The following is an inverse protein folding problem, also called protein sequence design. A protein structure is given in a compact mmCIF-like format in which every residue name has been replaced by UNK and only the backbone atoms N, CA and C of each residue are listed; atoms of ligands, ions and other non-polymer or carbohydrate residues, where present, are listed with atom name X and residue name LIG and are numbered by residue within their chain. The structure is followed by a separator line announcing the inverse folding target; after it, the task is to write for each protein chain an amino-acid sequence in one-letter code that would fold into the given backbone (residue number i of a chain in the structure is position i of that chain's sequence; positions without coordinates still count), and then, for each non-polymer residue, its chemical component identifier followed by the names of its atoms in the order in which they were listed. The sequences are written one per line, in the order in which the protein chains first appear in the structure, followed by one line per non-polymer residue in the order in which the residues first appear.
data_IF_557875215174
#
_entry.id   IF_557875215174
#
_cell.length_a   1.000
_cell.length_b   1.000
_cell.length_c   1.000
_cell.angle_alpha   90.00
_cell.angle_beta   90.00
_cell.angle_gamma   90.00
#
_symmetry.space_group_name_H-M   'P 1'
#
loop_
_entity.id
_entity.type
_entity.pdbx_description
1 polymer ?
#
# COMPACT_ATOMS: atom_id res chain seq x y z
N UNK A 1 37.53 36.13 -0.80
CA UNK A 1 38.08 35.21 -0.91
C UNK A 1 36.50 34.17 0.11
N UNK A 2 36.06 34.76 1.21
CA UNK A 2 34.65 34.03 1.86
C UNK A 2 33.09 33.66 1.25
N UNK A 3 33.19 33.76 -0.11
CA UNK A 3 31.80 33.33 -0.91
C UNK A 3 32.37 32.21 -1.61
N UNK A 4 33.28 31.60 -1.96
CA UNK A 4 33.82 30.59 -2.44
C UNK A 4 33.66 29.13 -1.59
N UNK A 5 34.25 29.66 -0.58
CA UNK A 5 34.01 29.11 0.74
C UNK A 5 32.51 28.61 1.45
N UNK A 6 31.33 29.78 1.26
CA UNK A 6 30.65 29.49 1.97
C UNK A 6 29.73 28.71 0.94
N UNK A 7 29.83 28.47 -0.58
CA UNK A 7 28.62 27.87 -1.80
C UNK A 7 30.05 26.54 -1.24
N UNK A 8 31.45 25.89 -1.01
CA UNK A 8 31.87 24.88 -1.11
C UNK A 8 31.06 24.10 0.37
N UNK A 9 31.06 24.61 1.29
CA UNK A 9 29.95 24.44 2.54
C UNK A 9 29.12 24.21 2.76
N UNK A 10 27.67 24.83 1.44
CA UNK A 10 26.75 25.08 1.12
C UNK A 10 26.28 22.85 0.47
N UNK A 11 27.51 23.01 -0.62
CA UNK A 11 27.42 21.76 -1.20
C UNK A 11 28.10 20.36 0.01
N UNK A 12 28.56 20.94 0.52
CA UNK A 12 28.90 19.76 1.47
C UNK A 12 27.80 19.36 2.71
N UNK A 13 27.40 20.10 3.10
CA UNK A 13 26.12 20.04 3.80
C UNK A 13 24.39 19.55 3.13
N UNK A 14 24.66 20.09 1.71
CA UNK A 14 23.39 19.06 0.78
C UNK A 14 24.10 17.23 0.92
N UNK A 15 25.30 17.37 0.77
CA UNK A 15 25.85 15.97 0.42
C UNK A 15 25.94 15.55 1.58
N UNK A 16 26.06 15.93 2.52
CA UNK A 16 25.54 14.97 3.95
C UNK A 16 24.32 14.65 4.28
N UNK A 17 23.21 15.50 3.87
CA UNK A 17 21.33 15.08 4.64
C UNK A 17 21.01 13.92 3.80
N UNK A 18 22.46 12.84 2.84
CA UNK A 18 22.20 11.67 2.22
C UNK A 18 22.39 10.33 3.42
N UNK A 19 22.81 10.73 4.73
CA UNK A 19 23.47 9.80 5.45
C UNK A 19 22.84 9.28 6.92
N UNK A 20 21.70 10.00 7.20
CA UNK A 20 21.16 9.25 8.22
C UNK A 20 20.18 7.83 7.68
N UNK A 21 21.06 7.08 7.95
CA UNK A 21 20.14 5.57 7.53
C UNK A 21 18.89 5.21 8.32
N UNK A 22 18.79 5.60 9.68
CA UNK A 22 18.06 5.60 10.89
C UNK A 22 16.58 6.13 10.72
N UNK A 23 15.12 5.53 10.75
CA UNK A 23 13.90 6.99 11.31
C UNK A 23 14.16 7.25 12.02
N UNK A 24 13.93 8.73 12.36
CA UNK A 24 13.79 9.66 13.64
C UNK A 24 12.49 9.11 13.85
N UNK A 25 12.33 10.31 15.11
CA UNK A 25 10.96 10.05 15.95
C UNK A 25 9.99 10.72 14.68
N UNK A 26 10.25 11.48 14.34
CA UNK A 26 9.33 12.19 12.85
C UNK A 26 9.02 11.88 12.19
N UNK A 27 10.00 11.20 11.74
CA UNK A 27 9.23 9.88 10.55
C UNK A 27 8.53 8.94 10.52
N UNK A 28 8.90 8.42 11.83
CA UNK A 28 7.41 7.31 12.72
C UNK A 28 6.29 7.71 12.52
N UNK A 29 6.09 9.25 12.97
CA UNK A 29 4.85 10.15 13.26
C UNK A 29 4.54 9.96 12.19
N UNK A 30 5.44 10.63 10.93
CA UNK A 30 4.79 10.71 9.31
C UNK A 30 4.30 9.16 8.70
N UNK A 31 4.89 8.18 9.18
CA UNK A 31 4.45 6.86 8.37
C UNK A 31 3.17 6.40 9.07
N UNK A 32 3.00 6.40 10.40
CA UNK A 32 1.98 6.30 11.43
C UNK A 32 1.16 7.05 11.29
N UNK A 33 0.60 8.53 10.94
CA UNK A 33 -0.25 9.42 10.61
C UNK A 33 -0.80 9.18 8.74
N UNK A 34 0.16 8.46 8.02
CA UNK A 34 0.33 7.92 6.10
C UNK A 34 -0.62 7.08 6.41
N UNK A 35 -0.11 6.24 7.43
CA UNK A 35 -0.91 4.94 7.62
C UNK A 35 -2.06 4.35 8.21
N UNK A 36 -2.30 5.47 9.38
CA UNK A 36 -3.74 5.87 10.08
C UNK A 36 -4.64 6.03 8.57
N UNK A 37 -4.42 7.39 7.88
CA UNK A 37 -5.02 7.82 6.61
C UNK A 37 -5.93 6.48 5.48
N UNK A 38 -4.71 6.07 5.28
CA UNK A 38 -4.78 4.59 4.38
C UNK A 38 -5.80 3.43 4.65
N UNK A 39 -5.44 3.01 6.42
CA UNK A 39 -6.05 2.58 6.56
C UNK A 39 -7.63 2.73 6.72
N UNK A 40 -7.93 4.03 7.15
CA UNK A 40 -9.40 4.69 6.81
C UNK A 40 -10.26 4.44 5.70
N UNK A 41 -9.09 5.08 4.73
CA UNK A 41 -9.98 4.79 3.41
C UNK A 41 -10.10 3.46 2.29
N UNK A 42 -9.05 2.67 3.64
CA UNK A 42 -9.03 1.23 2.70
C UNK A 42 -10.42 0.85 3.43
N UNK A 43 -10.42 1.07 4.57
CA UNK A 43 -11.38 0.16 5.32
C UNK A 43 -12.83 0.88 4.65
N UNK A 44 -12.99 2.11 4.40
CA UNK A 44 -14.26 3.01 3.50
C UNK A 44 -14.61 2.15 2.58
N UNK A 45 -13.61 2.02 2.02
CA UNK A 45 -13.93 1.02 0.44
C UNK A 45 -13.75 -0.49 0.58
N UNK A 46 -13.82 -1.20 0.70
CA UNK A 46 -13.44 -2.17 1.76
C UNK A 46 -14.91 -2.76 2.50
N UNK A 47 -15.27 -2.21 3.28
CA UNK A 47 -16.46 -2.19 3.80
C UNK A 47 -17.78 -1.53 2.78
N UNK A 48 -17.56 -0.81 1.71
CA UNK A 48 -18.96 -0.36 1.30
C UNK A 48 -18.62 -1.41 -0.15
N UNK A 49 -18.03 -1.56 -0.48
CA UNK A 49 -17.67 -2.95 -1.29
C UNK A 49 -18.27 -4.03 -0.84
N UNK A 50 -18.03 -4.39 0.32
CA UNK A 50 -18.09 -5.83 0.94
C UNK A 50 -19.83 -6.23 1.12
N UNK A 51 -20.54 -4.90 0.81
CA UNK A 51 -21.89 -5.45 0.56
C UNK A 51 -22.50 -5.74 -0.49
N UNK A 52 -21.81 -6.03 -1.94
CA UNK A 52 -22.01 -6.60 -2.90
C UNK A 52 -21.23 -7.55 -3.53
N UNK A 53 -21.26 -9.10 -3.27
CA UNK A 53 -20.31 -9.76 -3.26
C UNK A 53 -19.00 -9.43 -4.84
N UNK A 54 -19.83 -8.60 -6.06
CA UNK A 54 -19.01 -8.68 -7.18
C UNK A 54 -18.16 -7.48 -6.72
N UNK A 55 -18.32 -6.40 -6.01
CA UNK A 55 -17.48 -5.45 -5.27
C UNK A 55 -16.65 -5.85 -4.75
N UNK A 56 -16.73 -6.63 -3.97
CA UNK A 56 -15.97 -7.15 -2.99
C UNK A 56 -14.64 -7.78 -3.68
N UNK A 57 -15.05 -8.47 -5.05
CA UNK A 57 -14.34 -9.20 -5.47
C UNK A 57 -13.01 -7.96 -6.00
N UNK A 58 -13.53 -7.21 -6.97
CA UNK A 58 -13.32 -5.77 -7.35
C UNK A 58 -12.37 -4.97 -6.33
N UNK A 59 -12.67 -5.41 -4.89
CA UNK A 59 -11.95 -4.39 -4.11
C UNK A 59 -10.48 -4.05 -4.03
N UNK A 60 -9.53 -5.22 -4.65
CA UNK A 60 -8.14 -4.70 -4.59
C UNK A 60 -8.14 -3.60 -5.48
N UNK A 61 -8.79 -3.84 -6.72
CA UNK A 61 -8.65 -2.31 -7.21
C UNK A 61 -9.05 -1.45 -7.29
N UNK A 62 -9.85 -0.99 -6.71
CA UNK A 62 -10.52 0.44 -6.54
C UNK A 62 -9.58 1.06 -4.96
N UNK A 63 -9.49 0.25 -4.13
CA UNK A 63 -8.65 0.56 -2.92
C UNK A 63 -7.49 0.97 -3.90
N UNK A 64 -6.49 0.07 -4.68
CA UNK A 64 -5.40 0.80 -5.52
C UNK A 64 -5.05 2.13 -6.29
N UNK A 65 -6.11 2.24 -6.90
CA UNK A 65 -6.73 3.45 -7.09
C UNK A 65 -6.72 4.73 -6.54
N UNK A 66 -7.25 4.47 -5.21
CA UNK A 66 -7.43 5.46 -4.32
C UNK A 66 -6.26 6.08 -3.40
N UNK A 67 -5.84 4.82 -2.65
CA UNK A 67 -4.60 4.72 -1.40
C UNK A 67 -3.56 5.00 -1.95
N UNK A 68 -3.31 5.06 -3.55
CA UNK A 68 -1.82 4.78 -4.29
C UNK A 68 -1.19 6.60 -3.76
N UNK A 69 -2.39 7.69 -4.09
CA UNK A 69 -1.40 8.85 -3.58
C UNK A 69 -1.17 8.62 -1.95
N UNK A 70 -2.17 8.35 -0.87
CA UNK A 70 -1.55 8.36 0.11
C UNK A 70 0.02 7.65 0.49
N UNK A 71 -0.28 6.65 -0.17
CA UNK A 71 1.05 5.88 0.24
C UNK A 71 2.11 6.28 -0.29
N UNK A 72 2.26 6.81 -1.62
CA UNK A 72 3.28 7.85 -2.63
C UNK A 72 3.72 8.86 -1.96
N UNK A 73 2.55 9.85 -1.12
CA UNK A 73 2.84 10.71 -0.29
C UNK A 73 3.70 10.20 0.96
N UNK A 74 3.52 9.31 1.79
CA UNK A 74 4.15 8.56 3.12
C UNK A 74 5.61 8.63 3.06
N UNK A 75 5.87 7.96 1.39
CA UNK A 75 7.48 6.91 1.29
C UNK A 75 8.10 8.39 0.91
N UNK A 76 7.71 9.28 -0.33
CA UNK A 76 8.15 10.53 -0.51
C UNK A 76 8.54 11.25 0.71
N UNK A 77 7.72 11.38 1.71
CA UNK A 77 8.11 12.24 2.71
C UNK A 77 8.71 11.59 3.36
N UNK A 78 8.66 10.84 3.83
CA UNK A 78 9.85 9.66 4.92
C UNK A 78 11.53 9.53 4.17
N UNK A 79 11.44 8.89 3.23
CA UNK A 79 12.46 8.65 1.99
C UNK A 79 13.76 7.80 3.21
N UNK A 80 13.01 6.57 3.83
CA UNK A 80 13.79 6.07 4.68
C UNK A 80 13.74 5.12 4.90
N UNK A 81 14.32 3.54 5.29
CA UNK A 81 13.93 1.94 5.32
C UNK A 81 12.34 2.11 6.24
N UNK A 82 11.73 1.50 5.88
CA UNK A 82 10.51 1.70 7.17
C UNK A 82 9.37 2.29 6.63
N UNK A 83 9.02 3.24 6.09
CA UNK A 83 8.17 3.29 5.61
C UNK A 83 6.93 2.72 4.77
N UNK A 84 7.39 2.23 3.63
CA UNK A 84 6.58 1.32 3.12
C UNK A 84 6.00 -0.11 3.93
N UNK A 85 7.01 -0.60 4.96
CA UNK A 85 6.52 -1.89 5.87
C UNK A 85 5.66 -1.47 7.07
N UNK A 86 6.02 -0.22 7.41
CA UNK A 86 5.20 0.11 8.56
C UNK A 86 3.76 0.12 8.00
N UNK A 87 3.15 1.14 6.84
CA UNK A 87 2.11 0.94 6.15
C UNK A 87 1.55 -1.02 6.00
N UNK A 88 2.54 -1.34 5.72
CA UNK A 88 2.14 -3.08 5.30
C UNK A 88 1.54 -3.95 6.50
N UNK A 89 2.98 -3.66 7.43
CA UNK A 89 2.12 -4.17 9.14
C UNK A 89 1.28 -3.40 9.58
N UNK A 90 0.79 -2.48 9.52
CA UNK A 90 -0.81 -1.99 9.85
C UNK A 90 -1.23 -2.73 9.07
N UNK A 91 -1.60 -2.26 7.43
CA UNK A 91 -2.52 -3.54 6.93
C UNK A 91 -2.70 -4.52 7.44
N UNK A 92 -1.46 -5.60 7.56
CA UNK A 92 -1.84 -7.14 7.60
C UNK A 92 -2.61 -6.98 9.10
N UNK A 93 -2.11 -6.45 10.08
CA UNK A 93 -2.44 -6.73 11.61
C UNK A 93 -4.23 -6.18 11.77
N UNK A 94 -4.79 -5.68 10.30
CA UNK A 94 -6.38 -5.46 9.99
C UNK A 94 -6.51 -6.46 9.28
N UNK A 95 -6.14 -6.58 8.48
CA UNK A 95 -6.94 -6.86 6.76
C UNK A 95 -6.48 -8.57 7.13
N UNK A 96 -5.67 -8.88 7.69
CA UNK A 96 -4.87 -10.34 7.85
C UNK A 96 -5.32 -11.19 9.73
N UNK A 97 -6.19 -10.09 10.31
CA UNK A 97 -6.70 -10.79 11.18
C UNK A 97 -7.26 -12.00 10.95
N UNK A 98 -6.91 -13.32 11.72
CA UNK A 98 -7.75 -14.59 11.64
C UNK A 98 -7.14 -15.43 10.79
N UNK A 99 -6.22 -14.82 10.09
CA UNK A 99 -5.44 -15.51 8.70
C UNK A 99 -4.02 -15.68 8.67
N UNK A 100 -3.48 -16.26 9.50
CA UNK A 100 -1.69 -16.24 9.66
C UNK A 100 -1.27 -16.35 8.25
N UNK A 101 -1.62 -17.41 7.01
CA UNK A 101 -1.09 -16.98 5.82
C UNK A 101 -0.78 -15.78 5.08
N UNK A 102 -2.41 -15.52 5.15
CA UNK A 102 -2.45 -13.78 4.63
C UNK A 102 -1.51 -12.51 5.19
N UNK A 103 -1.40 -12.71 6.70
CA UNK A 103 -0.65 -11.77 7.30
C UNK A 103 0.83 -12.02 6.85
N UNK A 104 1.13 -13.28 6.30
CA UNK A 104 2.86 -13.33 6.12
C UNK A 104 2.74 -12.41 4.76
N UNK A 105 1.99 -13.14 4.08
CA UNK A 105 1.84 -12.39 2.75
C UNK A 105 2.13 -10.91 2.11
N UNK A 106 1.41 -10.37 3.40
CA UNK A 106 1.25 -9.04 3.60
C UNK A 106 2.20 -8.14 3.75
N UNK A 107 3.20 -9.10 4.77
CA UNK A 107 4.66 -8.13 5.46
C UNK A 107 5.32 -8.58 4.11
N UNK A 108 5.69 -9.56 3.71
CA UNK A 108 6.39 -10.29 2.65
C UNK A 108 5.99 -9.39 1.23
N UNK A 109 4.69 -8.94 0.92
CA UNK A 109 4.55 -8.22 0.35
C UNK A 109 5.09 -6.39 0.33
N UNK A 110 4.80 -6.09 1.22
CA UNK A 110 5.46 -4.80 1.75
C UNK A 110 6.99 -4.87 2.07
N UNK A 111 7.91 -5.76 2.51
CA UNK A 111 9.18 -6.12 2.67
C UNK A 111 9.63 -5.87 0.88
N UNK A 112 8.71 -6.63 0.17
CA UNK A 112 9.50 -6.39 -1.30
C UNK A 112 8.90 -4.79 -2.04
N UNK A 113 7.98 -3.94 -1.56
CA UNK A 113 7.84 -3.11 -1.55
C UNK A 113 8.92 -2.12 -1.58
N UNK A 114 9.07 -2.28 0.39
CA UNK A 114 9.88 -1.27 0.31
C UNK A 114 11.60 -1.42 -0.15
N UNK A 115 12.02 -2.95 -0.25
CA UNK A 115 13.35 -3.41 -1.14
C UNK A 115 13.26 -2.95 -2.67
N UNK A 116 12.77 -2.71 -3.17
CA UNK A 116 12.36 -2.18 -4.20
C UNK A 116 12.50 -0.22 -4.05
N UNK A 117 12.06 0.50 -3.46
CA UNK A 117 12.36 1.59 -2.89
C UNK A 117 13.82 1.71 -2.51
N UNK A 118 14.34 0.69 -1.69
CA UNK A 118 15.71 1.00 -1.53
C UNK A 118 16.35 0.49 -2.34
N UNK A 119 16.41 -0.16 -3.42
CA UNK A 119 17.00 -0.60 -4.66
C UNK A 119 17.12 0.95 -5.22
N UNK A 120 15.71 1.75 -5.08
CA UNK A 120 16.12 2.81 -5.83
C UNK A 120 16.83 4.16 -5.45
N UNK A 121 17.47 3.69 -4.04
CA UNK A 121 18.45 4.99 -3.41
C UNK A 121 17.30 5.75 -2.45
N UNK A 122 16.20 5.38 -2.53
CA UNK A 122 14.98 6.17 -2.08
C UNK A 122 15.12 7.61 -2.71
N UNK A 123 15.21 8.01 -4.06
CA UNK A 123 15.11 8.87 -5.25
C UNK A 123 14.87 8.50 -6.44
N UNK A 124 14.70 7.19 -6.59
CA UNK A 124 14.04 7.29 -8.01
C UNK A 124 12.54 6.97 -8.18
N UNK A 125 11.75 7.95 -8.30
CA UNK A 125 10.49 8.27 -8.84
C UNK A 125 10.17 7.12 -9.22
N UNK A 126 10.82 5.97 -10.53
CA UNK A 126 10.27 5.05 -10.81
C UNK A 126 9.73 3.94 -9.99
N UNK A 127 11.16 3.93 -9.44
CA UNK A 127 10.92 2.85 -7.67
C UNK A 127 10.03 3.33 -7.27
N UNK A 128 9.35 4.22 -6.48
CA UNK A 128 8.68 4.46 -5.73
C UNK A 128 7.35 3.97 -6.31
N UNK A 129 6.88 4.33 -7.92
CA UNK A 129 5.86 4.24 -8.32
C UNK A 129 5.86 2.52 -8.52
N UNK A 130 6.88 1.47 -9.05
CA UNK A 130 7.16 0.45 -8.38
C UNK A 130 6.59 -0.45 -7.76
N UNK A 131 7.41 0.11 -6.55
CA UNK A 131 7.06 -0.26 -4.98
C UNK A 131 5.49 -0.32 -4.77
N UNK A 132 4.62 0.67 -5.17
CA UNK A 132 3.34 0.69 -5.06
C UNK A 132 2.73 -0.38 -5.67
N UNK A 133 3.02 -0.54 -6.81
CA UNK A 133 2.34 -1.65 -7.43
C UNK A 133 2.56 -2.99 -6.59
N UNK A 134 3.49 -3.24 -6.15
CA UNK A 134 4.29 -4.57 -5.55
C UNK A 134 3.41 -4.60 -4.03
N UNK A 135 3.35 -3.47 -3.58
CA UNK A 135 2.83 -3.18 -2.75
C UNK A 135 0.81 -3.41 -2.50
N UNK A 136 0.49 -2.99 -3.25
CA UNK A 136 -0.71 -3.35 -3.33
C UNK A 136 -1.24 -4.64 -3.44
N UNK A 137 -0.47 -5.50 -4.04
CA UNK A 137 -0.27 -7.02 -3.80
C UNK A 137 -0.92 -7.40 -2.32
N UNK A 138 -0.72 -6.56 -1.00
CA UNK A 138 -1.67 -6.79 0.19
C UNK A 138 -3.05 -6.79 -0.12
N UNK A 139 -3.28 -6.56 -0.61
CA UNK A 139 -5.00 -6.42 -0.87
C UNK A 139 -5.49 -7.59 -1.27
N UNK A 140 -4.60 -8.62 -2.01
CA UNK A 140 -4.88 -9.68 -2.23
C UNK A 140 -4.56 -10.85 -1.47
N UNK A 141 -4.25 -10.91 -0.57
CA UNK A 141 -4.13 -11.24 0.54
C UNK A 141 -4.94 -12.06 1.68
N UNK A 142 -5.77 -11.35 1.67
CA UNK A 142 -7.09 -11.62 2.84
C UNK A 142 -7.80 -12.59 1.80
N UNK A 143 -7.84 -12.29 0.37
CA UNK A 143 -8.49 -13.45 -0.42
C UNK A 143 -8.00 -15.09 -0.71
N UNK A 144 -6.92 -14.81 -0.14
CA UNK A 144 -6.10 -16.48 -0.72
C UNK A 144 -6.80 -17.61 -0.09
N UNK A 145 -7.73 -16.85 1.41
CA UNK A 145 -8.38 -17.82 1.81
C UNK A 145 -9.51 -18.95 0.53
N UNK A 146 -9.71 -18.09 -0.12
CA UNK A 146 -10.80 -18.18 -1.08
C UNK A 146 -10.14 -19.66 -2.29
N UNK A 147 -8.84 -19.56 -2.02
CA UNK A 147 -8.22 -20.36 -2.53
C UNK A 147 -7.80 -22.07 -1.98
N UNK A 148 -6.95 -21.64 -0.43
CA UNK A 148 -6.79 -22.28 0.80
C UNK A 148 -7.55 -22.75 1.57
N UNK A 149 -8.82 -22.36 1.92
CA UNK A 149 -9.96 -22.39 2.85
C UNK A 149 -11.26 -22.06 2.73
N UNK A 150 -11.91 -22.63 1.39
CA UNK A 150 -12.87 -21.36 0.84
C UNK A 150 -14.28 -21.73 1.65
N UNK A 151 -14.72 -23.17 2.27
CA UNK A 151 -16.10 -23.39 2.75
C UNK A 151 -15.42 -22.11 4.17
N UNK A 152 -14.54 -22.11 4.63
CA UNK A 152 -14.15 -21.48 6.12
C UNK A 152 -14.52 -19.97 5.68
N UNK A 153 -13.79 -19.41 4.55
CA UNK A 153 -14.30 -18.46 4.39
C UNK A 153 -15.44 -17.69 3.69
N UNK A 154 -16.22 -18.82 3.23
CA UNK A 154 -17.69 -18.21 2.96
C UNK A 154 -18.64 -18.42 3.96
N UNK A 155 -18.37 -19.43 5.07
CA UNK A 155 -19.04 -19.82 6.52
C UNK A 155 -18.61 -18.43 7.27
N UNK A 156 -17.34 -17.34 7.04
CA UNK A 156 -17.05 -15.93 7.91
C UNK A 156 -18.03 -15.53 7.17
N UNK A 157 -18.21 -15.12 5.58
CA UNK A 157 -18.80 -14.48 4.67
C UNK A 157 -19.93 -14.35 5.38
N UNK A 158 -21.00 -15.79 5.80
CA UNK A 158 -22.21 -15.72 5.87
C UNK A 158 -22.52 -14.90 7.41
N UNK A 159 -21.18 -15.61 8.25
CA UNK A 159 -21.90 -14.95 9.89
C UNK A 159 -21.89 -13.35 9.53
N UNK A 160 -21.23 -13.04 9.08
CA UNK A 160 -20.99 -11.27 9.12
C UNK A 160 -22.13 -10.78 7.81
N UNK A 161 -22.14 -11.04 6.63
CA UNK A 161 -23.11 -10.73 5.99
C UNK A 161 -24.40 -11.29 5.50
N UNK A 162 -24.58 -12.74 5.95
CA UNK A 162 -26.01 -13.65 5.94
C UNK A 162 -25.77 -14.51 4.45
N UNK A 163 -26.84 -15.06 4.64
CA UNK A 163 -26.44 -16.72 3.70
C UNK A 163 -26.27 -16.76 2.27
N UNK A 164 -27.15 -15.32 2.07
CA UNK A 164 -27.93 -15.46 1.03
C UNK A 164 -26.65 -14.34 0.41
N UNK A 165 -26.14 -13.51 0.81
CA UNK A 165 -24.68 -13.20 0.71
C UNK A 165 -23.59 -14.11 0.00
N UNK A 166 -23.15 -15.10 1.42
CA UNK A 166 -22.06 -16.29 0.77
C UNK A 166 -22.43 -16.99 -0.15
N UNK A 167 -23.90 -17.53 -0.19
CA UNK A 167 -24.55 -18.26 -1.54
C UNK A 167 -23.71 -17.31 -3.00
N UNK A 168 -24.44 -15.93 -2.86
CA UNK A 168 -24.07 -15.36 -4.19
C UNK A 168 -22.21 -15.06 -4.26
N UNK A 169 -21.65 -14.64 -3.49
CA UNK A 169 -19.87 -15.29 -3.41
C UNK A 169 -19.99 -16.39 -3.86
N UNK A 170 -20.22 -17.41 -3.18
CA UNK A 170 -19.51 -18.77 -3.92
C UNK A 170 -20.24 -19.08 -5.01
N UNK A 171 -21.31 -18.66 -5.43
CA UNK A 171 -21.48 -18.82 -7.20
C UNK A 171 -20.59 -17.60 -7.77
N UNK A 172 -19.82 -16.79 -7.56
CA UNK A 172 -18.98 -15.52 -8.40
C UNK A 172 -17.81 -16.07 -8.05
N UNK A 173 -17.44 -16.83 -7.18
CA UNK A 173 -16.26 -17.05 -6.65
C UNK A 173 -15.43 -18.66 -7.13
N UNK A 174 -15.54 -19.31 -8.23
CA UNK A 174 -14.31 -20.30 -8.40
C UNK A 174 -12.99 -20.18 -7.37
N UNK A 175 -12.82 -21.50 -7.29
CA UNK A 175 -11.14 -21.28 -6.47
C UNK A 175 -10.24 -21.18 -7.23
N UNK A 176 -10.50 -20.44 -8.47
CA UNK A 176 -9.12 -19.36 -9.46
C UNK A 176 -9.37 -18.01 -9.03
N UNK A 177 -10.61 -17.90 -8.45
CA UNK A 177 -11.06 -16.48 -8.11
C UNK A 177 -9.87 -15.39 -7.53
N UNK A 178 -8.96 -15.90 -7.02
CA UNK A 178 -8.06 -15.57 -6.16
C UNK A 178 -6.80 -15.10 -7.45
N UNK A 179 -6.97 -15.39 -8.46
CA UNK A 179 -5.82 -14.93 -9.67
C UNK A 179 -6.17 -13.81 -9.94
N UNK A 180 -7.74 -13.14 -10.16
CA UNK A 180 -8.54 -12.64 -10.74
C UNK A 180 -7.96 -11.12 -9.46
N UNK A 181 -8.27 -11.54 -8.31
CA UNK A 181 -8.02 -10.72 -7.36
C UNK A 181 -6.90 -10.16 -6.92
N UNK A 182 -6.09 -11.21 -7.76
CA UNK A 182 -4.09 -10.85 -7.85
C UNK A 182 -4.07 -9.61 -9.19
N UNK A 183 -4.76 -9.90 -10.02
CA UNK A 183 -4.83 -9.10 -10.81
C UNK A 183 -5.62 -7.60 -11.55
N UNK A 184 -6.66 -7.78 -10.30
CA UNK A 184 -7.19 -6.50 -9.60
C UNK A 184 -6.19 -5.41 -9.26
N UNK A 185 -5.53 -6.22 -7.99
CA UNK A 185 -4.80 -5.47 -7.23
C UNK A 185 -3.58 -4.80 -8.07
N UNK A 186 -2.69 -5.58 -9.04
CA UNK A 186 -2.31 -5.46 -10.12
C UNK A 186 -2.62 -4.04 -10.85
N UNK A 187 -3.83 -3.82 -11.45
CA UNK A 187 -3.94 -3.17 -12.49
C UNK A 187 -4.51 -1.60 -10.93
N UNK A 188 -4.88 -2.09 -9.71
CA UNK A 188 -4.87 -0.76 -8.69
C UNK A 188 -3.66 -0.41 -8.69
N UNK A 189 -3.08 -0.95 -8.59
CA UNK A 189 -1.52 -0.47 -8.18
C UNK A 189 -1.23 -0.01 -9.13
N UNK A 190 -0.88 -0.15 -10.53
CA UNK A 190 -0.63 0.77 -11.55
C UNK A 190 -1.44 1.76 -11.77
N UNK A 191 -2.78 1.54 -12.15
CA UNK A 191 -3.67 2.88 -11.75
C UNK A 191 -3.09 3.95 -10.95
N UNK A 192 -3.44 3.26 -9.43
CA UNK A 192 -2.95 4.74 -8.31
C UNK A 192 -1.47 5.02 -8.43
N UNK A 193 -0.92 4.26 -8.98
CA UNK A 193 0.90 4.76 -9.36
C UNK A 193 0.39 5.60 -10.18
N UNK A 194 -0.41 6.44 -11.29
CA UNK A 194 -0.34 6.52 -12.25
C UNK A 194 -0.88 7.87 -12.11
N UNK A 195 -2.10 8.10 -11.04
CA UNK A 195 -2.63 8.57 -10.62
C UNK A 195 -2.58 9.50 -9.54
N UNK A 196 -1.23 9.02 -8.76
CA UNK A 196 -0.72 9.64 -7.39
C UNK A 196 0.54 10.64 -8.29
N UNK A 197 1.29 9.54 -9.11
CA UNK A 197 2.44 10.82 -9.85
C UNK A 197 1.25 11.82 -10.46
N UNK A 198 0.72 12.05 -10.97
CA UNK A 198 -0.13 13.27 -11.57
C UNK A 198 -0.39 14.39 -10.75
N UNK A 199 -1.15 14.11 -9.53
CA UNK A 199 -1.67 14.23 -8.48
C UNK A 199 -0.07 14.93 -7.59
N UNK A 200 0.61 13.89 -7.18
CA UNK A 200 1.48 14.69 -6.87
C UNK A 200 2.76 15.69 -7.31
N UNK A 201 2.93 15.30 -8.96
CA UNK A 201 3.93 16.61 -9.39
C UNK A 201 2.47 17.76 -9.76
N UNK A 202 1.57 18.12 -9.51
CA UNK A 202 0.19 18.99 -10.13
C UNK A 202 0.44 20.12 -8.21
N UNK A 203 -0.09 19.13 -7.45
CA UNK A 203 -0.41 20.09 -6.39
C UNK A 203 0.40 19.98 -5.40
N UNK A 204 1.40 18.94 -5.08
CA UNK A 204 1.97 18.80 -3.50
C UNK A 204 3.45 19.03 -4.18
N UNK A 205 4.03 18.70 -5.05
CA UNK A 205 5.13 19.58 -5.11
C UNK A 205 5.60 20.68 -5.72
N UNK A 206 4.57 21.66 -5.89
CA UNK A 206 4.43 23.31 -6.07
C UNK A 206 4.16 23.38 -4.77
N UNK A 207 3.68 22.68 -3.92
CA UNK A 207 2.79 23.56 -2.38
C UNK A 207 4.30 23.14 -1.39
N UNK A 208 5.43 22.83 -1.98
CA UNK A 208 6.59 22.45 -0.58
C UNK A 208 6.23 21.35 0.01
N UNK A 209 5.69 20.21 -0.13
CA UNK A 209 5.00 19.49 0.83
C UNK A 209 5.93 17.73 0.88
N UNK A 210 6.91 17.99 -0.36
CA UNK A 210 7.39 17.17 -0.74
C UNK A 210 8.62 17.30 -1.35
#
# INVERSE_FOLDING_TARGET
MDKQQNFTNNQNNQGKQGSDKKMKTKDLIYAGAFGAIYIVLMLIIVMGSGMIPILYLVAPLTVGLVCGTVYELCVLKVRKFGAALILGVLFALIAAAGNVIGLIAAIVAALAAELIIKAGGYRSKKMYLASFVVFNLNMACPYIMLFLARDKFLAIAAQYYGQTYADGLAALAPNWIWLVTVGCAVLGGIGGAAIANKLIEKHFAKAGII
#
